data_IF_275870591691
#
_entry.id   IF_275870591691
#
_cell.length_a   1.000
_cell.length_b   1.000
_cell.length_c   1.000
_cell.angle_alpha   90.00
_cell.angle_beta   90.00
_cell.angle_gamma   90.00
#
_symmetry.space_group_name_H-M   'P 1'
#
loop_
_entity.id
_entity.type
_entity.pdbx_description
1 polymer ?
#
# COMPACT_ATOMS: atom_id res chain seq x y z
N UNK A 1 -2.32 -9.34 -12.52
CA UNK A 1 -1.03 -8.83 -12.32
C UNK A 1 -0.25 -9.89 -11.11
N UNK A 2 1.15 -10.11 -10.98
CA UNK A 2 1.70 -10.48 -10.11
C UNK A 2 2.46 -9.36 -9.45
N UNK A 3 1.30 -8.93 -8.41
CA UNK A 3 2.11 -8.57 -7.53
C UNK A 3 3.34 -8.53 -6.39
N UNK A 4 3.86 -7.89 -7.28
CA UNK A 4 5.67 -8.36 -6.97
C UNK A 4 6.31 -7.32 -6.61
N UNK A 5 7.85 -7.56 -6.77
CA UNK A 5 8.91 -6.59 -6.43
C UNK A 5 9.24 -6.63 -7.66
N UNK A 6 9.87 -5.43 -7.99
CA UNK A 6 10.00 -5.01 -9.49
C UNK A 6 11.50 -4.30 -9.53
N UNK A 7 11.73 -4.36 -11.06
CA UNK A 7 13.36 -3.27 -11.60
C UNK A 7 13.19 -2.89 -12.72
N UNK A 8 13.19 -1.44 -12.80
CA UNK A 8 12.95 -0.86 -13.97
C UNK A 8 13.88 -0.12 -14.18
N UNK A 9 14.34 -0.15 -15.08
CA UNK A 9 16.01 0.66 -15.93
C UNK A 9 15.62 2.39 -17.38
N UNK A 10 15.60 3.44 -16.77
CA UNK A 10 15.25 4.53 -18.45
C UNK A 10 17.09 4.81 -18.00
N UNK A 11 17.10 4.45 -19.81
CA UNK A 11 18.04 5.35 -20.75
C UNK A 11 17.36 6.14 -21.43
N UNK A 12 18.57 7.15 -22.04
CA UNK A 12 17.90 7.96 -23.19
C UNK A 12 17.60 7.93 -24.20
N UNK A 13 17.57 6.18 -24.75
CA UNK A 13 17.04 5.53 -26.06
C UNK A 13 16.52 4.25 -25.54
N UNK A 14 15.84 3.94 -23.97
CA UNK A 14 15.37 2.37 -23.80
C UNK A 14 15.38 2.67 -22.50
N UNK A 15 14.40 1.60 -22.35
CA UNK A 15 13.52 1.48 -21.21
C UNK A 15 13.61 0.06 -20.61
N UNK A 16 14.14 -1.30 -19.60
CA UNK A 16 13.79 -2.31 -19.65
C UNK A 16 13.01 -2.45 -18.17
N UNK A 17 12.34 -3.31 -17.76
CA UNK A 17 11.90 -3.75 -16.76
C UNK A 17 11.96 -5.33 -16.44
N UNK A 18 12.78 -5.61 -15.29
CA UNK A 18 12.69 -6.75 -14.96
C UNK A 18 12.70 -7.07 -13.39
N UNK A 19 11.59 -8.42 -12.97
CA UNK A 19 11.11 -8.65 -11.72
C UNK A 19 12.39 -9.45 -11.29
N UNK A 20 12.26 -9.27 -9.49
CA UNK A 20 13.01 -10.49 -8.97
C UNK A 20 12.23 -10.90 -8.21
N UNK A 21 12.47 -12.09 -7.11
CA UNK A 21 11.83 -12.91 -6.64
C UNK A 21 11.18 -12.08 -5.35
N UNK A 22 9.82 -12.87 -4.68
CA UNK A 22 9.05 -12.45 -3.21
C UNK A 22 9.26 -13.51 -2.80
N UNK A 23 8.80 -13.40 -1.62
CA UNK A 23 8.59 -14.01 -0.19
C UNK A 23 7.49 -14.76 -0.20
N UNK A 24 6.71 -15.94 -0.81
CA UNK A 24 5.65 -16.17 -0.75
C UNK A 24 4.80 -16.30 0.88
N UNK A 25 4.16 -16.23 0.45
CA UNK A 25 2.90 -15.95 1.53
C UNK A 25 2.77 -16.32 2.86
N UNK A 26 2.53 -17.92 2.38
CA UNK A 26 2.63 -18.96 3.65
C UNK A 26 4.05 -19.06 4.83
N UNK A 27 4.74 -18.41 4.38
CA UNK A 27 6.48 -18.25 5.12
C UNK A 27 6.34 -17.05 5.72
N UNK A 28 5.81 -15.94 5.49
CA UNK A 28 5.82 -14.23 5.83
C UNK A 28 6.32 -14.70 7.21
N UNK A 29 5.70 -15.72 8.11
CA UNK A 29 5.59 -15.86 9.54
C UNK A 29 6.62 -16.20 10.06
N UNK A 30 7.42 -16.83 9.30
CA UNK A 30 9.03 -17.40 9.81
C UNK A 30 10.16 -16.76 9.16
N UNK A 31 11.47 -17.57 10.53
CA UNK A 31 12.51 -16.62 9.84
C UNK A 31 13.04 -17.09 8.35
N UNK A 32 12.74 -18.18 7.98
CA UNK A 32 13.02 -18.45 6.28
C UNK A 32 12.44 -17.28 5.57
N UNK A 33 10.90 -17.06 5.33
CA UNK A 33 10.34 -15.65 5.43
C UNK A 33 11.24 -14.55 5.06
N UNK A 34 11.49 -14.28 6.53
CA UNK A 34 12.22 -12.89 6.73
C UNK A 34 13.36 -12.56 5.94
N UNK A 35 14.43 -13.50 6.07
CA UNK A 35 15.59 -14.07 5.25
C UNK A 35 15.43 -13.79 3.79
N UNK A 36 14.37 -14.65 3.29
CA UNK A 36 13.72 -14.50 1.84
C UNK A 36 13.94 -13.03 1.30
N UNK A 37 12.85 -12.60 2.03
CA UNK A 37 12.47 -10.94 1.55
C UNK A 37 13.51 -10.09 1.49
N UNK A 38 15.04 -10.72 2.71
CA UNK A 38 15.97 -9.51 2.46
C UNK A 38 16.81 -9.87 1.61
N UNK A 39 17.07 -11.36 1.05
CA UNK A 39 17.68 -11.75 -0.20
C UNK A 39 17.36 -11.33 -1.36
N UNK A 40 16.29 -11.37 -1.62
CA UNK A 40 15.64 -11.21 -2.62
C UNK A 40 15.57 -9.18 -2.87
N UNK A 41 15.41 -8.47 -2.13
CA UNK A 41 15.67 -7.65 -2.29
C UNK A 41 17.11 -6.76 -1.99
N UNK A 42 18.09 -7.54 -1.81
CA UNK A 42 19.65 -7.55 -1.96
C UNK A 42 20.13 -7.87 -3.66
N UNK A 43 19.02 -9.22 -4.18
CA UNK A 43 19.23 -9.20 -5.23
C UNK A 43 19.12 -7.56 -6.19
N UNK A 44 17.92 -7.09 -5.84
CA UNK A 44 17.61 -5.81 -6.58
C UNK A 44 18.62 -4.94 -6.51
N UNK A 45 18.89 -5.08 -5.02
CA UNK A 45 20.03 -3.95 -4.77
C UNK A 45 21.56 -4.21 -6.01
N UNK A 46 21.46 -5.74 -5.87
CA UNK A 46 23.17 -6.24 -7.06
C UNK A 46 22.51 -5.71 -8.29
N UNK A 47 21.32 -5.91 -8.72
CA UNK A 47 20.98 -5.48 -10.10
C UNK A 47 21.24 -4.19 -10.14
N UNK A 48 21.08 -3.35 -9.48
CA UNK A 48 21.03 -1.59 -9.45
C UNK A 48 22.20 -1.42 -8.98
N UNK A 49 23.36 -1.66 -8.75
CA UNK A 49 24.29 -1.71 -8.67
C UNK A 49 25.41 -1.85 -10.08
N UNK A 50 25.23 -2.88 -10.57
CA UNK A 50 25.32 -3.49 -11.91
C UNK A 50 25.12 -2.49 -13.27
N UNK A 51 23.80 -1.79 -12.77
CA UNK A 51 23.22 -0.75 -14.04
C UNK A 51 23.77 0.35 -13.93
N UNK A 52 23.89 1.07 -12.44
CA UNK A 52 24.45 2.56 -12.61
C UNK A 52 25.63 2.89 -12.59
N UNK A 53 26.83 1.46 -12.38
CA UNK A 53 28.22 1.49 -12.57
C UNK A 53 28.21 1.16 -14.36
N UNK A 54 27.61 0.61 -14.64
CA UNK A 54 27.40 0.33 -16.60
C UNK A 54 27.18 1.63 -17.06
N UNK A 55 26.14 2.44 -16.07
CA UNK A 55 25.86 3.79 -16.56
C UNK A 55 27.53 4.86 -16.55
N UNK A 56 27.63 4.91 -15.76
CA UNK A 56 28.79 5.47 -15.15
C UNK A 56 30.73 5.32 -16.24
N UNK A 57 30.37 4.27 -16.27
CA UNK A 57 31.74 3.67 -16.95
C UNK A 57 31.68 3.85 -18.48
N UNK A 58 30.25 3.96 -18.99
CA UNK A 58 29.62 4.72 -20.45
C UNK A 58 29.52 5.81 -20.39
N UNK A 59 29.65 6.40 -19.79
CA UNK A 59 29.19 8.21 -19.68
C UNK A 59 27.91 8.10 -19.65
N UNK A 60 27.27 7.57 -19.24
CA UNK A 60 25.67 7.39 -19.09
C UNK A 60 24.73 7.56 -18.40
N UNK A 61 23.85 8.83 -18.36
CA UNK A 61 22.84 9.04 -17.49
C UNK A 61 21.60 7.82 -17.47
N UNK A 62 21.42 7.16 -16.35
CA UNK A 62 20.33 6.45 -16.02
C UNK A 62 19.62 7.03 -15.00
N UNK A 63 17.70 6.13 -14.76
CA UNK A 63 17.16 6.55 -13.72
C UNK A 63 16.54 5.00 -13.24
N UNK A 64 17.02 4.59 -12.46
CA UNK A 64 17.00 3.10 -11.83
C UNK A 64 15.28 3.50 -10.65
N UNK A 65 14.42 2.32 -10.56
CA UNK A 65 13.24 2.29 -9.78
C UNK A 65 13.77 0.62 -9.37
N UNK A 66 13.48 0.79 -8.31
CA UNK A 66 13.79 -0.26 -7.52
C UNK A 66 12.60 -0.50 -6.53
N UNK A 67 11.81 -1.65 -6.94
CA UNK A 67 10.61 -1.76 -5.83
C UNK A 67 10.33 -3.10 -5.13
N UNK A 68 9.78 -2.81 -4.07
CA UNK A 68 9.91 -4.37 -3.03
C UNK A 68 8.04 -4.25 -2.49
N UNK A 69 7.53 -5.09 -2.64
CA UNK A 69 6.41 -5.02 -1.97
C UNK A 69 6.96 -5.55 -0.33
N UNK A 70 8.02 -5.29 0.17
CA UNK A 70 8.58 -5.74 1.91
C UNK A 70 8.58 -4.28 2.61
N UNK A 71 8.41 -4.07 3.34
CA UNK A 71 7.93 -4.95 4.31
C UNK A 71 6.37 -4.87 4.60
N UNK A 72 5.66 -4.31 3.09
CA UNK A 72 4.11 -4.48 3.57
C UNK A 72 3.34 -5.74 3.43
N UNK A 73 3.90 -6.40 2.79
CA UNK A 73 2.96 -8.05 2.53
C UNK A 73 3.62 -8.53 4.02
N UNK A 74 4.53 -8.23 4.86
CA UNK A 74 4.78 -9.37 6.49
C UNK A 74 3.73 -8.66 7.39
N UNK A 75 3.17 -7.21 7.03
CA UNK A 75 3.08 -6.48 8.06
C UNK A 75 1.15 -6.56 8.22
N UNK A 76 0.82 -6.94 6.89
CA UNK A 76 -0.63 -7.52 6.25
C UNK A 76 -0.53 -8.20 7.08
N UNK A 77 -0.44 -9.68 7.27
CA UNK A 77 -0.09 -11.28 7.93
C UNK A 77 0.32 -10.79 9.07
N UNK A 78 1.07 -10.32 9.42
CA UNK A 78 1.41 -10.36 11.44
C UNK A 78 1.45 -8.82 11.64
N UNK A 79 0.95 -7.89 11.49
CA UNK A 79 0.53 -6.60 11.80
C UNK A 79 2.48 -6.07 11.94
N UNK A 80 2.00 -4.75 12.52
CA UNK A 80 3.38 -3.66 12.23
C UNK A 80 4.68 -4.14 12.95
N UNK A 81 4.29 -4.57 14.41
CA UNK A 81 5.27 -4.81 15.50
C UNK A 81 5.55 -6.10 15.75
N UNK A 82 5.31 -7.30 14.61
CA UNK A 82 6.02 -8.33 14.45
C UNK A 82 7.24 -8.42 14.65
N UNK A 83 8.37 -9.19 15.26
CA UNK A 83 9.37 -9.32 14.97
C UNK A 83 10.34 -10.03 13.48
N UNK A 84 9.60 -10.91 12.75
CA UNK A 84 9.78 -11.22 11.18
C UNK A 84 9.36 -9.73 10.69
N UNK A 85 8.54 -8.38 10.94
CA UNK A 85 8.64 -7.35 10.10
C UNK A 85 9.86 -6.57 10.35
N UNK A 86 10.36 -6.60 11.78
CA UNK A 86 11.41 -5.77 12.17
C UNK A 86 12.54 -6.14 11.17
N UNK A 87 12.40 -7.78 11.40
CA UNK A 87 14.32 -8.37 10.86
C UNK A 87 13.92 -7.97 9.35
N UNK A 88 12.77 -7.80 8.61
CA UNK A 88 13.01 -7.30 6.58
C UNK A 88 13.34 -5.84 7.02
N UNK A 89 12.48 -5.10 7.89
CA UNK A 89 13.08 -3.62 7.77
C UNK A 89 14.35 -3.52 7.78
N UNK A 90 15.24 -4.05 8.72
CA UNK A 90 16.33 -4.29 9.13
C UNK A 90 17.51 -4.88 8.45
N UNK A 91 16.81 -5.59 7.14
CA UNK A 91 17.66 -5.85 6.29
C UNK A 91 18.01 -5.10 5.54
N UNK A 92 16.48 -4.37 4.62
CA UNK A 92 16.22 -3.41 3.99
C UNK A 92 17.07 -2.26 4.12
N UNK A 93 16.99 -1.48 5.33
CA UNK A 93 17.74 -0.66 5.93
C UNK A 93 19.72 -1.46 5.02
N UNK A 94 19.80 -1.97 5.86
CA UNK A 94 21.12 -2.81 5.56
C UNK A 94 21.89 -2.91 4.35
N UNK A 95 20.92 -2.99 3.58
CA UNK A 95 20.98 -2.83 1.82
C UNK A 95 20.68 -2.14 0.99
N UNK A 96 19.91 -0.79 1.90
CA UNK A 96 20.12 0.19 1.33
C UNK A 96 21.41 1.15 1.85
N UNK A 97 22.04 0.96 2.79
CA UNK A 97 23.42 1.22 3.35
C UNK A 97 24.41 0.45 2.57
N UNK A 98 24.59 -0.90 2.34
CA UNK A 98 25.25 -1.19 1.29
C UNK A 98 25.32 -0.68 -0.08
N UNK A 99 24.23 -0.20 -0.81
CA UNK A 99 23.82 0.28 -2.08
C UNK A 99 24.52 2.00 -2.02
N UNK A 100 24.07 2.52 -0.94
CA UNK A 100 24.87 3.61 -0.53
C UNK A 100 26.79 3.85 -0.49
N UNK A 101 27.06 2.86 0.07
CA UNK A 101 28.19 2.46 0.32
C UNK A 101 29.23 2.33 -1.41
N UNK A 102 28.58 1.46 -1.72
CA UNK A 102 28.93 1.31 -3.33
C UNK A 102 28.99 1.96 -4.36
N UNK A 103 27.99 3.44 -3.99
CA UNK A 103 27.67 3.99 -5.36
C UNK A 103 29.06 5.89 -4.86
N UNK A 104 29.76 5.44 -3.93
CA UNK A 104 30.40 6.27 -3.52
C UNK A 104 31.72 6.46 -4.45
N UNK A 105 31.80 7.77 -5.16
CA UNK A 105 32.39 8.03 -6.04
C UNK A 105 32.01 8.29 -7.41
N UNK A 106 30.55 7.95 -7.59
CA UNK A 106 29.60 7.85 -8.51
C UNK A 106 28.68 9.23 -8.24
N UNK A 107 28.57 10.32 -9.94
CA UNK A 107 27.55 11.42 -9.92
C UNK A 107 26.14 10.56 -9.61
N UNK A 108 25.32 10.52 -8.48
CA UNK A 108 24.21 9.29 -7.76
C UNK A 108 23.48 10.33 -7.12
N UNK A 109 22.54 10.29 -7.20
CA UNK A 109 21.24 10.71 -6.18
C UNK A 109 20.62 9.35 -5.66
N UNK A 110 20.67 9.08 -4.31
CA UNK A 110 19.41 7.71 -3.57
C UNK A 110 18.57 8.64 -3.19
N UNK A 111 17.18 8.09 -3.88
CA UNK A 111 15.44 8.50 -3.65
C UNK A 111 15.11 7.25 -3.06
N UNK A 112 14.83 7.30 -1.10
CA UNK A 112 14.09 5.93 -0.72
C UNK A 112 12.76 6.72 -0.55
N UNK A 113 11.71 6.62 -0.22
CA UNK A 113 10.24 6.46 -0.16
C UNK A 113 9.80 5.18 -0.17
N UNK A 114 8.07 5.13 0.85
CA UNK A 114 6.88 4.25 0.42
C UNK A 114 6.11 4.74 0.11
N UNK A 115 5.21 4.69 -0.48
CA UNK A 115 3.82 4.92 -1.06
C UNK A 115 2.53 5.41 0.19
N UNK A 116 2.65 4.23 1.20
CA UNK A 116 1.91 4.74 2.39
C UNK A 116 2.79 3.90 3.80
N UNK A 117 1.97 4.41 4.54
CA UNK A 117 2.28 3.85 5.95
C UNK A 117 1.42 2.38 6.48
N UNK A 118 1.15 2.18 7.53
CA UNK A 118 0.38 0.81 7.86
C UNK A 118 -0.01 0.72 9.38
N UNK A 119 -0.76 0.24 9.91
CA UNK A 119 -1.30 0.01 10.83
C UNK A 119 -1.47 -1.79 11.56
N UNK A 120 -1.75 -1.84 13.07
CA UNK A 120 -1.62 -3.25 13.06
C UNK A 120 -3.57 -3.37 13.40
N UNK A 121 -4.03 -4.02 12.86
CA UNK A 121 -5.44 -3.92 13.09
C UNK A 121 -5.89 -5.07 13.84
N UNK A 122 -6.54 -5.48 14.90
CA UNK A 122 -6.92 -6.37 15.64
C UNK A 122 -8.38 -6.71 15.45
N UNK A 123 -8.43 -8.42 16.00
CA UNK A 123 -9.89 -8.64 15.30
C UNK A 123 -11.24 -8.11 16.09
N UNK A 124 -11.28 -7.01 17.63
CA UNK A 124 -11.96 -6.09 17.98
C UNK A 124 -11.96 -5.04 17.14
N UNK A 125 -11.01 -4.97 16.23
CA UNK A 125 -11.06 -3.58 15.09
C UNK A 125 -12.18 -3.81 13.85
N UNK A 126 -12.56 -4.90 13.72
CA UNK A 126 -13.17 -5.57 12.28
C UNK A 126 -14.54 -5.24 12.88
N UNK A 127 -15.09 -4.24 11.77
CA UNK A 127 -16.23 -3.86 11.72
C UNK A 127 -17.12 -4.27 10.48
N UNK A 128 -17.74 -5.70 11.20
CA UNK A 128 -19.28 -6.45 9.82
C UNK A 128 -20.05 -5.13 9.46
N UNK A 129 -20.17 -5.22 8.05
CA UNK A 129 -21.04 -3.96 7.81
C UNK A 129 -22.52 -4.67 7.77
N UNK A 130 -23.24 -4.07 8.77
CA UNK A 130 -24.82 -4.85 9.26
C UNK A 130 -25.64 -5.18 8.01
N UNK A 131 -26.47 -5.97 7.89
CA UNK A 131 -27.22 -6.59 7.30
C UNK A 131 -27.97 -5.26 6.64
N UNK A 132 -28.45 -4.67 7.37
CA UNK A 132 -29.69 -3.24 7.12
C UNK A 132 -28.30 -2.24 5.96
N UNK A 133 -27.09 -1.97 6.23
CA UNK A 133 -26.52 -1.64 5.12
C UNK A 133 -26.17 -2.00 3.66
N UNK A 134 -25.55 -3.69 3.81
CA UNK A 134 -25.58 -4.71 2.74
C UNK A 134 -26.61 -4.86 1.62
N UNK A 135 -28.28 -4.71 2.37
CA UNK A 135 -29.47 -4.34 1.77
C UNK A 135 -29.66 -3.55 0.91
N UNK A 136 -29.08 -2.45 1.10
CA UNK A 136 -28.86 -1.24 -0.06
C UNK A 136 -27.94 -1.52 -0.76
N UNK A 137 -27.03 -2.22 -0.86
CA UNK A 137 -25.49 -2.53 -1.66
C UNK A 137 -25.94 -3.26 -2.68
N UNK A 138 -25.49 -2.62 -3.90
CA UNK A 138 -25.62 -3.76 -4.81
C UNK A 138 -24.17 -4.76 -4.79
N UNK A 139 -23.35 -4.27 -4.51
CA UNK A 139 -21.86 -4.29 -4.22
C UNK A 139 -21.07 -3.69 -2.72
N UNK A 140 -20.31 -4.01 -2.16
CA UNK A 140 -19.47 -3.19 -1.25
C UNK A 140 -17.84 -3.75 -1.99
N UNK A 141 -17.09 -2.83 -2.21
CA UNK A 141 -15.68 -3.07 -2.82
C UNK A 141 -14.84 -2.48 -1.28
N UNK A 142 -15.08 -3.55 -0.81
CA UNK A 142 -13.99 -3.50 0.79
C UNK A 142 -12.86 -4.21 0.46
N UNK A 143 -11.81 -3.57 0.75
CA UNK A 143 -10.74 -4.73 0.76
C UNK A 143 -9.94 -4.99 -0.25
N UNK A 144 -10.81 -4.36 -1.65
CA UNK A 144 -9.39 -5.45 -2.97
C UNK A 144 -8.31 -3.91 -2.83
N UNK A 145 -8.31 -2.84 -2.74
CA UNK A 145 -7.51 -1.34 -2.73
C UNK A 145 -6.66 -0.78 -1.50
N UNK A 146 -8.13 -1.16 -0.16
CA UNK A 146 -7.66 -0.41 0.95
C UNK A 146 -8.05 -1.06 2.31
N UNK A 147 -7.75 -2.80 2.04
CA UNK A 147 -8.25 -3.86 3.23
C UNK A 147 -8.62 -3.51 4.41
N UNK A 148 -10.45 -2.79 3.79
CA UNK A 148 -11.13 -2.08 4.95
C UNK A 148 -10.86 -0.60 5.82
N UNK A 149 -9.74 -0.29 5.30
CA UNK A 149 -9.82 0.98 6.02
C UNK A 149 -10.42 2.25 4.89
N UNK A 150 -10.85 1.68 4.16
CA UNK A 150 -11.60 2.40 2.77
C UNK A 150 -12.57 1.36 1.77
N UNK A 151 -13.59 1.89 1.79
CA UNK A 151 -14.60 0.98 0.83
C UNK A 151 -15.16 1.68 -0.28
N UNK A 152 -15.34 1.60 -1.29
CA UNK A 152 -16.56 1.81 -2.34
C UNK A 152 -17.30 1.55 -2.57
N UNK A 153 -18.84 2.16 -2.00
CA UNK A 153 -20.13 1.33 -1.97
C UNK A 153 -20.93 1.83 -3.46
N UNK A 154 -21.17 0.38 -4.01
CA UNK A 154 -22.37 0.94 -4.41
C UNK A 154 -23.73 0.83 -4.51
N UNK A 155 -24.43 1.36 -4.22
CA UNK A 155 -25.64 1.68 -4.01
C UNK A 155 -26.81 1.18 -5.21
N UNK A 156 -27.75 0.16 -4.38
CA UNK A 156 -28.98 -0.12 -5.38
C UNK A 156 -29.64 1.17 -5.74
N UNK A 157 -30.73 1.42 -7.04
CA UNK A 157 -31.12 2.12 -7.35
C UNK A 157 -32.17 2.61 -6.38
N UNK A 158 -32.63 3.63 -5.74
CA UNK A 158 -33.66 4.20 -4.67
C UNK A 158 -33.43 3.97 -3.20
N UNK A 159 -31.96 3.49 -2.69
CA UNK A 159 -31.94 3.39 -1.51
C UNK A 159 -30.45 4.17 -1.59
N UNK A 160 -30.01 5.34 -1.57
CA UNK A 160 -29.14 6.21 -1.55
C UNK A 160 -29.55 7.15 -0.46
N UNK A 161 -30.26 7.30 -0.06
CA UNK A 161 -31.17 8.44 1.18
C UNK A 161 -30.84 7.13 2.62
N UNK A 162 -31.78 6.03 2.05
CA UNK A 162 -31.63 4.81 3.36
C UNK A 162 -30.53 3.96 3.54
N UNK A 163 -29.43 3.93 2.92
CA UNK A 163 -28.23 3.96 3.37
C UNK A 163 -27.77 4.59 4.37
N UNK A 164 -27.55 6.17 3.67
CA UNK A 164 -27.25 7.42 4.33
C UNK A 164 -28.12 7.55 6.03
N UNK A 165 -29.23 7.41 6.16
CA UNK A 165 -29.65 7.32 7.21
C UNK A 165 -29.17 5.87 8.27
N UNK A 166 -29.27 4.93 7.80
CA UNK A 166 -28.74 3.35 8.71
C UNK A 166 -27.50 3.84 8.49
N UNK A 167 -26.88 4.38 7.97
CA UNK A 167 -25.01 4.29 8.56
C UNK A 167 -25.11 5.43 9.21
N UNK A 168 -25.52 6.44 9.66
CA UNK A 168 -25.53 7.54 10.65
C UNK A 168 -26.36 6.85 11.90
N UNK A 169 -27.27 6.22 11.47
CA UNK A 169 -28.02 5.80 12.80
C UNK A 169 -26.86 4.53 13.55
N UNK A 170 -26.53 4.06 12.55
CA UNK A 170 -25.22 2.95 13.37
C UNK A 170 -23.86 3.64 13.70
N UNK A 171 -23.95 3.58 15.42
CA UNK A 171 -23.24 4.47 16.03
C UNK A 171 -21.68 3.97 15.71
N UNK A 172 -21.44 2.53 15.22
CA UNK A 172 -20.08 2.55 15.19
C UNK A 172 -19.36 2.38 13.86
N UNK A 173 -20.16 3.10 12.66
CA UNK A 173 -20.05 3.62 11.73
C UNK A 173 -19.86 5.05 11.55
N UNK A 174 -20.83 5.12 12.17
CA UNK A 174 -21.00 6.86 12.21
C UNK A 174 -19.79 7.65 12.90
N UNK A 175 -19.43 6.85 14.14
CA UNK A 175 -18.23 7.33 15.22
C UNK A 175 -16.95 7.08 14.24
N UNK A 176 -16.64 5.91 13.35
CA UNK A 176 -15.26 5.20 13.32
C UNK A 176 -15.15 5.62 11.57
N UNK A 177 -16.11 5.67 10.81
CA UNK A 177 -15.96 5.80 9.26
C UNK A 177 -16.63 7.43 8.80
N UNK A 178 -16.42 7.99 8.02
CA UNK A 178 -16.61 9.22 7.30
C UNK A 178 -17.49 8.44 6.06
N UNK A 179 -18.36 8.95 5.24
CA UNK A 179 -19.26 8.44 4.75
C UNK A 179 -19.47 9.81 3.70
N UNK A 180 -19.08 9.74 2.33
CA UNK A 180 -19.16 10.37 1.74
C UNK A 180 -19.47 10.19 0.01
N UNK A 181 -20.34 11.26 -0.24
CA UNK A 181 -20.99 10.54 -1.63
C UNK A 181 -19.29 11.00 -2.62
N UNK A 182 -19.17 10.14 -3.82
CA UNK A 182 -18.17 10.12 -4.55
C UNK A 182 -17.76 11.63 -4.87
N UNK A 183 -18.98 12.24 -5.23
CA UNK A 183 -19.13 13.54 -6.08
C UNK A 183 -18.61 14.60 -4.73
N UNK A 184 -19.06 14.42 -3.15
CA UNK A 184 -18.18 15.21 -2.14
C UNK A 184 -16.78 14.76 -1.78
N UNK A 185 -16.27 13.88 -2.09
CA UNK A 185 -14.67 13.32 -1.62
C UNK A 185 -14.28 13.53 -3.34
N UNK A 186 -14.29 13.89 -4.94
CA UNK A 186 -13.90 14.55 -5.02
C UNK A 186 -13.57 16.13 -5.22
N UNK A 187 -14.92 16.90 -4.38
CA UNK A 187 -14.77 17.90 -4.31
C UNK A 187 -14.19 18.30 -3.22
N UNK A 188 -13.67 17.80 -2.27
CA UNK A 188 -12.63 17.64 -0.98
C UNK A 188 -11.47 17.68 -1.67
N UNK A 189 -11.01 17.24 -2.85
CA UNK A 189 -9.59 17.04 -3.20
C UNK A 189 -9.35 15.37 -2.84
N UNK A 190 -10.37 14.52 -2.47
CA UNK A 190 -9.28 13.48 -1.73
C UNK A 190 -8.47 12.55 -2.81
N UNK A 191 -8.86 12.69 -3.89
CA UNK A 191 -8.38 11.68 -5.17
C UNK A 191 -7.32 12.84 -5.96
N UNK A 192 -7.15 13.81 -5.16
CA UNK A 192 -5.51 15.00 -6.05
C UNK A 192 -6.55 15.48 -6.85
N UNK A 193 -6.10 16.86 -7.30
CA UNK A 193 -6.59 18.24 -7.82
C UNK A 193 -7.54 17.94 -9.26
N UNK A 194 -7.14 16.88 -9.93
CA UNK A 194 -7.66 16.40 -10.99
C UNK A 194 -9.08 15.71 -11.14
N UNK A 195 -9.55 16.42 -12.06
CA UNK A 195 -11.23 15.10 -11.86
C UNK A 195 -10.98 14.05 -12.39
N UNK A 196 -11.31 12.84 -11.69
CA UNK A 196 -11.49 11.40 -12.28
C UNK A 196 -12.14 11.58 -13.67
N UNK A 197 -11.14 10.79 -14.93
CA UNK A 197 -11.48 10.57 -15.82
C UNK A 197 -12.63 9.37 -15.52
N UNK A 198 -13.86 9.87 -16.68
CA UNK A 198 -14.93 9.01 -16.92
C UNK A 198 -14.91 7.40 -16.30
N UNK A 199 -13.80 7.01 -16.70
CA UNK A 199 -13.32 4.94 -17.12
C UNK A 199 -12.74 5.06 -15.48
N UNK A 200 -12.59 6.13 -14.20
CA UNK A 200 -12.53 6.25 -13.12
C UNK A 200 -13.23 6.18 -12.30
N UNK A 201 -14.05 7.42 -12.55
CA UNK A 201 -15.14 7.42 -12.11
C UNK A 201 -16.07 6.55 -11.59
N UNK A 202 -16.23 5.23 -12.85
CA UNK A 202 -17.48 4.73 -12.88
C UNK A 202 -17.27 3.07 -12.13
N UNK A 203 -15.77 3.49 -11.65
CA UNK A 203 -15.00 2.28 -10.39
C UNK A 203 -15.17 2.88 -9.07
N UNK A 204 -15.68 4.38 -9.11
CA UNK A 204 -15.51 4.72 -7.40
C UNK A 204 -16.86 4.63 -7.00
N UNK A 205 -18.17 4.04 -7.28
CA UNK A 205 -19.48 3.41 -6.71
C UNK A 205 -20.14 4.97 -6.37
N UNK A 206 -21.04 4.84 -5.54
CA UNK A 206 -21.80 6.09 -4.86
C UNK A 206 -21.42 6.98 -3.77
N UNK A 207 -20.62 5.98 -3.14
CA UNK A 207 -20.03 6.81 -1.44
C UNK A 207 -18.52 5.73 -1.39
N UNK A 208 -18.13 6.71 -0.95
CA UNK A 208 -16.62 6.77 -0.20
C UNK A 208 -16.82 6.20 1.36
N UNK A 209 -16.29 5.38 1.96
CA UNK A 209 -15.99 5.68 3.62
C UNK A 209 -14.69 5.22 3.39
N UNK A 210 -14.18 5.90 4.71
CA UNK A 210 -13.15 6.11 5.13
C UNK A 210 -13.11 5.82 6.73
N UNK A 211 -11.96 5.18 7.42
CA UNK A 211 -12.17 4.94 8.36
C UNK A 211 -11.21 6.09 8.93
N UNK A 212 -11.68 6.91 10.11
CA UNK A 212 -11.09 7.85 11.16
C UNK A 212 -10.67 7.03 12.71
N UNK A 213 -10.57 6.13 12.28
CA UNK A 213 -9.63 5.18 13.69
C UNK A 213 -8.82 3.82 13.01
N UNK A 214 -8.65 3.02 14.38
CA UNK A 214 -8.46 2.21 13.47
C UNK A 214 -9.25 0.75 13.05
N UNK A 215 -10.98 1.19 13.40
CA UNK A 215 -11.11 0.08 12.70
C UNK A 215 -11.69 -0.05 11.09
N UNK A 216 -11.59 -1.38 11.15
CA UNK A 216 -11.35 -1.40 9.50
C UNK A 216 -12.63 -2.27 9.32
N UNK A 217 -13.44 -1.78 8.08
CA UNK A 217 -14.69 -2.70 7.36
C UNK A 217 -14.45 -3.75 6.74
N UNK A 218 -15.18 -4.57 6.81
CA UNK A 218 -15.28 -6.09 7.02
C UNK A 218 -16.97 -6.72 5.95
N UNK A 219 -16.87 -7.23 5.12
CA UNK A 219 -17.89 -7.56 4.34
C UNK A 219 -18.04 -9.00 5.13
N UNK A 220 -20.09 -9.06 5.80
CA UNK A 220 -20.25 -10.91 6.21
C UNK A 220 -19.45 -11.80 5.36
N UNK A 221 -19.02 -11.59 4.16
CA UNK A 221 -18.65 -12.85 3.95
C UNK A 221 -16.90 -13.31 4.17
N UNK A 222 -16.56 -11.84 4.19
CA UNK A 222 -14.65 -11.83 4.81
C UNK A 222 -14.75 -11.92 6.29
N UNK A 223 -15.19 -11.57 6.94
CA UNK A 223 -15.64 -12.08 8.62
C UNK A 223 -15.01 -13.50 8.73
N UNK A 224 -15.43 -14.34 8.31
CA UNK A 224 -15.11 -15.51 8.97
C UNK A 224 -13.26 -16.32 7.96
N UNK A 225 -12.44 -15.20 6.98
CA UNK A 225 -11.66 -15.65 6.73
C UNK A 225 -10.39 -14.81 6.35
N UNK A 226 -11.17 -13.18 6.90
CA UNK A 226 -9.58 -12.27 6.95
C UNK A 226 -8.87 -12.51 8.47
N UNK A 227 -7.57 -13.43 7.92
CA UNK A 227 -6.47 -13.23 9.03
C UNK A 227 -5.51 -11.94 8.59
N UNK A 228 -6.29 -10.46 8.59
CA UNK A 228 -5.33 -9.59 8.30
C UNK A 228 -5.29 -9.29 9.72
N UNK A 229 -3.38 -8.94 10.07
CA UNK A 229 -3.30 -8.42 10.99
C UNK A 229 -2.74 -6.85 10.91
N UNK A 230 -2.77 -6.13 9.84
CA UNK A 230 -2.38 -4.84 9.59
C UNK A 230 -2.69 -4.88 8.33
N UNK A 231 -3.22 -3.34 8.12
CA UNK A 231 -3.97 -1.97 6.91
C UNK A 231 -3.48 -1.49 6.54
N UNK A 232 -3.49 -0.53 5.61
CA UNK A 232 -3.29 1.11 5.36
C UNK A 232 -3.99 1.22 4.44
N UNK A 233 -4.15 2.62 3.86
CA UNK A 233 -4.99 3.37 2.80
C UNK A 233 -6.31 4.33 3.50
N UNK A 234 -6.48 4.52 4.81
CA UNK A 234 -6.94 5.35 5.25
C UNK A 234 -6.12 6.40 5.88
N UNK A 235 -7.15 7.67 6.52
CA UNK A 235 -6.12 9.13 7.04
C UNK A 235 -5.19 9.19 7.80
N UNK A 236 -5.02 7.93 9.57
CA UNK A 236 -4.92 8.05 10.48
C UNK A 236 -3.04 8.33 9.61
N UNK A 237 -2.12 9.28 10.53
CA UNK A 237 -0.89 10.43 10.49
C UNK A 237 0.09 8.33 10.03
N UNK A 238 -0.05 7.32 11.16
CA UNK A 238 0.72 6.12 11.17
C UNK A 238 0.00 5.72 9.22
N UNK A 239 -0.69 5.83 8.64
CA UNK A 239 -0.95 5.23 7.32
C UNK A 239 -0.31 6.64 6.50
N UNK A 240 -0.12 7.73 6.40
CA UNK A 240 0.09 8.42 5.51
C UNK A 240 0.88 9.27 5.55
N UNK A 241 1.95 8.79 6.86
CA UNK A 241 3.23 9.99 6.70
C UNK A 241 4.09 8.85 6.21
N UNK A 242 4.83 9.12 5.77
CA UNK A 242 6.14 8.17 4.55
C UNK A 242 7.59 8.75 4.72
N UNK A 243 8.52 7.77 5.11
CA UNK A 243 10.03 8.32 5.02
C UNK A 243 10.20 9.11 3.65
N UNK A 244 11.07 10.03 3.47
CA UNK A 244 11.35 10.72 2.03
C UNK A 244 12.63 11.24 2.31
N UNK A 245 13.52 10.19 2.14
CA UNK A 245 15.05 10.21 2.15
C UNK A 245 15.31 10.12 0.80
N UNK A 246 16.95 11.76 0.43
CA UNK A 246 17.16 12.21 -0.73
C UNK A 246 18.43 12.18 0.16
N UNK A 247 19.41 11.37 -0.79
CA UNK A 247 20.91 11.87 -0.31
C UNK A 247 21.98 11.56 -1.90
N UNK A 248 22.61 12.22 -1.80
CA UNK A 248 24.59 12.31 -2.72
C UNK A 248 25.44 11.54 -2.22
N UNK A 249 25.62 10.28 -2.63
CA UNK A 249 26.72 9.52 -1.67
C UNK A 249 28.41 10.08 -1.79
N UNK A 250 28.40 11.52 -2.69
CA UNK A 250 29.23 12.38 -3.03
C UNK A 250 29.62 13.46 -2.02
N UNK A 251 28.16 13.58 -0.82
CA UNK A 251 28.14 14.93 -0.02
C UNK A 251 27.91 13.84 1.36
#
# INVERSE_FOLDING_TARGET
>A
QRYGSDFSIWQSNGHSTDGFEETEFEILGTDEGSTNAVAFFGNGVDKTLRSVQQADREGRTSFVYLYTAHPDKHMHVLGTDNVHVKTVIQGIDGHIERLWKNLKGIDATIVVTADHGHITVKPEDMVVLPDEIVECLEYANVGVYGKGRHAYLHCKSGFHWTLRQRWRECDRLNSDFVLLTVEEAVHVGLFGPLQPRPVTRRRMGDYVSIALTSKTLVTPEQNNFLQLSGAHGSLLPAEMEIPFVCCMPNQ
#
